data_IF_495315892379
#
_entry.id   IF_495315892379
#
_cell.length_a   1.000
_cell.length_b   1.000
_cell.length_c   1.000
_cell.angle_alpha   90.00
_cell.angle_beta   90.00
_cell.angle_gamma   90.00
#
_symmetry.space_group_name_H-M   'P 1'
#
loop_
_entity.id
_entity.type
_entity.pdbx_description
1 polymer ?
#
# COMPACT_ATOMS: atom_id res chain seq x y z
N UNK A 1 2.39 25.49 14.44
CA UNK A 1 2.44 24.36 13.94
C UNK A 1 1.55 23.59 15.25
N UNK A 2 2.37 23.88 16.74
CA UNK A 2 1.66 23.16 18.06
C UNK A 2 0.81 23.67 17.93
N UNK A 3 0.42 25.04 18.24
CA UNK A 3 -1.03 26.04 17.95
C UNK A 3 -2.13 25.83 17.56
N UNK A 4 -1.94 25.41 16.08
CA UNK A 4 -3.20 24.74 15.71
C UNK A 4 -3.50 23.72 15.77
N UNK A 5 -3.06 22.46 16.00
CA UNK A 5 -3.10 21.20 16.45
C UNK A 5 -3.57 21.05 18.00
N UNK A 6 -3.15 21.42 18.67
CA UNK A 6 -2.96 21.05 19.83
C UNK A 6 -1.42 20.16 20.61
N UNK A 7 -1.19 19.97 21.90
CA UNK A 7 -0.17 19.82 22.28
C UNK A 7 0.21 17.65 22.30
N UNK A 8 -0.66 17.49 22.15
CA UNK A 8 -0.86 15.68 21.21
C UNK A 8 -1.30 15.62 20.45
N UNK A 9 -1.15 14.14 19.93
CA UNK A 9 -2.20 12.90 18.97
C UNK A 9 -3.29 13.69 18.75
N UNK A 10 -3.65 13.03 19.68
CA UNK A 10 -5.32 12.98 20.58
C UNK A 10 -6.05 14.20 20.10
N UNK A 11 -5.32 15.28 20.93
CA UNK A 11 -6.29 16.80 20.57
C UNK A 11 -6.30 16.86 18.90
N UNK A 12 -4.78 16.81 18.35
CA UNK A 12 -4.83 16.76 17.44
C UNK A 12 -5.77 16.45 16.30
N UNK A 13 -6.15 15.24 16.23
CA UNK A 13 -6.95 14.38 15.84
C UNK A 13 -8.34 14.93 16.09
N UNK A 14 -9.26 15.28 17.23
CA UNK A 14 -10.35 15.98 18.20
C UNK A 14 -10.38 17.18 17.13
N UNK A 15 -9.33 17.82 16.97
CA UNK A 15 -9.65 19.49 16.57
C UNK A 15 -9.81 18.84 15.29
N UNK A 16 -8.86 18.12 14.09
CA UNK A 16 -8.89 17.77 12.50
C UNK A 16 -10.63 17.69 12.67
N UNK A 17 -10.85 16.35 13.35
CA UNK A 17 -12.57 15.80 13.26
C UNK A 17 -13.42 16.84 13.44
N UNK A 18 -13.49 17.51 14.47
CA UNK A 18 -14.27 18.29 15.06
C UNK A 18 -14.55 19.59 13.85
N UNK A 19 -13.22 20.17 13.02
CA UNK A 19 -13.39 21.14 11.75
C UNK A 19 -14.15 20.43 10.85
N UNK A 20 -13.68 19.31 10.42
CA UNK A 20 -14.62 18.57 9.39
C UNK A 20 -15.50 18.78 9.52
N UNK A 21 -16.14 18.15 10.58
CA UNK A 21 -18.23 17.89 10.77
C UNK A 21 -18.43 19.09 11.14
N UNK A 22 -17.89 20.34 11.68
CA UNK A 22 -18.31 22.07 11.47
C UNK A 22 -18.73 22.27 9.97
N UNK A 23 -17.73 22.20 9.43
CA UNK A 23 -17.26 22.85 8.06
C UNK A 23 -17.99 22.11 7.14
N UNK A 24 -17.94 20.66 6.87
CA UNK A 24 -19.02 19.85 6.11
C UNK A 24 -20.63 20.28 6.31
N UNK A 25 -20.93 20.38 7.96
CA UNK A 25 -22.28 20.44 7.77
C UNK A 25 -22.87 21.93 7.13
N UNK A 26 -21.64 23.37 7.22
CA UNK A 26 -22.38 24.33 6.88
C UNK A 26 -21.89 24.59 5.72
N UNK A 27 -21.34 23.51 4.20
CA UNK A 27 -20.63 23.62 2.71
C UNK A 27 -21.99 22.71 2.31
N UNK A 28 -22.57 21.85 2.91
CA UNK A 28 -23.01 20.63 2.74
C UNK A 28 -22.25 19.40 1.48
N UNK A 29 -21.22 19.53 1.70
CA UNK A 29 -19.85 18.37 1.40
C UNK A 29 -19.07 18.34 2.27
N UNK A 30 -18.00 17.43 1.76
CA UNK A 30 -17.08 16.92 3.01
C UNK A 30 -15.53 18.06 2.80
N UNK A 31 -15.58 18.28 4.02
CA UNK A 31 -13.90 19.27 3.82
C UNK A 31 -13.88 20.12 4.97
N UNK A 32 -12.50 20.19 5.22
CA UNK A 32 -11.69 21.06 6.06
C UNK A 32 -11.96 22.86 5.89
N UNK A 33 -11.99 23.25 6.85
CA UNK A 33 -12.20 24.60 6.93
C UNK A 33 -10.76 25.06 6.01
N UNK A 34 -10.56 26.49 5.83
CA UNK A 34 -9.34 27.03 5.03
C UNK A 34 -7.74 27.13 5.74
N UNK A 35 -8.27 27.19 6.93
CA UNK A 35 -7.56 27.28 7.86
C UNK A 35 -6.69 25.76 8.32
N UNK A 36 -7.84 25.02 8.71
CA UNK A 36 -7.14 23.68 8.87
C UNK A 36 -6.70 22.61 7.89
N UNK A 37 -7.18 23.29 6.25
CA UNK A 37 -6.52 22.82 5.20
C UNK A 37 -5.30 23.38 5.26
N UNK A 38 -5.11 24.50 5.39
CA UNK A 38 -3.20 25.03 5.33
C UNK A 38 -2.57 24.27 6.46
N UNK A 39 -2.90 24.06 7.60
CA UNK A 39 -2.36 23.15 8.46
C UNK A 39 -2.06 21.73 8.46
N UNK A 40 -2.40 21.13 7.85
CA UNK A 40 -3.10 19.88 7.05
C UNK A 40 -2.24 19.47 5.58
N UNK A 41 -1.80 20.41 5.19
CA UNK A 41 -0.93 20.99 4.45
C UNK A 41 0.46 20.79 4.34
N UNK A 42 0.89 21.71 5.42
CA UNK A 42 2.07 22.20 5.60
C UNK A 42 2.53 20.54 6.47
N UNK A 43 1.54 19.95 7.72
CA UNK A 43 1.60 18.58 7.89
C UNK A 43 2.15 17.30 7.42
N UNK A 44 0.92 17.01 6.27
CA UNK A 44 1.74 16.53 4.91
C UNK A 44 2.90 16.71 4.48
N UNK A 45 3.28 17.98 4.18
CA UNK A 45 4.29 18.40 3.47
C UNK A 45 5.85 18.13 4.31
N UNK A 46 5.83 18.02 5.51
CA UNK A 46 6.31 17.32 6.47
C UNK A 46 6.88 16.11 6.73
N UNK A 47 5.44 15.26 6.61
CA UNK A 47 5.66 14.22 6.86
C UNK A 47 6.21 13.39 4.74
N UNK A 48 6.17 13.68 4.24
CA UNK A 48 6.73 13.45 2.84
C UNK A 48 8.36 13.92 2.87
N UNK A 49 8.48 14.87 3.42
CA UNK A 49 9.89 15.53 3.56
C UNK A 49 10.87 14.68 4.43
N UNK A 50 10.20 14.02 5.68
CA UNK A 50 10.87 13.26 6.32
C UNK A 50 10.87 12.26 6.56
N UNK A 51 9.40 11.18 6.41
CA UNK A 51 9.45 9.83 6.40
C UNK A 51 9.09 9.75 5.41
N UNK A 52 7.96 9.79 4.48
CA UNK A 52 8.08 9.07 3.18
C UNK A 52 8.60 9.04 1.64
N UNK A 53 9.74 10.24 2.16
CA UNK A 53 11.40 10.18 0.86
C UNK A 53 12.43 9.69 1.91
N UNK A 54 12.28 9.17 2.99
CA UNK A 54 13.34 9.12 3.59
C UNK A 54 14.39 7.79 3.09
N UNK A 55 15.49 8.26 2.40
CA UNK A 55 16.60 6.90 1.88
C UNK A 55 16.02 5.68 2.71
N UNK A 56 16.22 5.99 4.15
CA UNK A 56 16.00 4.13 4.84
C UNK A 56 15.16 3.57 4.27
N UNK A 57 14.21 3.68 3.97
CA UNK A 57 12.99 3.49 3.41
C UNK A 57 13.21 2.47 1.64
N UNK A 58 13.81 3.31 0.97
CA UNK A 58 14.39 3.57 -0.49
C UNK A 58 14.53 1.89 -0.47
N UNK A 59 15.38 1.47 0.03
CA UNK A 59 15.66 -0.15 -0.86
C UNK A 59 14.06 -0.75 -0.02
N UNK A 60 14.08 -0.96 0.48
CA UNK A 60 12.67 -1.81 1.44
C UNK A 60 11.63 -1.52 -0.02
N UNK A 61 11.39 -0.22 -0.25
CA UNK A 61 10.17 -0.07 -1.40
C UNK A 61 10.50 -0.66 -2.53
N UNK A 62 12.04 -0.31 -2.96
CA UNK A 62 12.13 -1.16 -4.02
C UNK A 62 12.29 -3.00 -4.40
N UNK A 63 12.66 -3.44 -3.27
CA UNK A 63 12.61 -4.73 -2.84
C UNK A 63 11.10 -5.01 -2.84
N UNK A 64 9.71 -4.06 -1.88
CA UNK A 64 8.88 -4.09 -2.38
C UNK A 64 7.69 -4.38 -3.95
N UNK A 65 8.73 -3.37 -4.49
CA UNK A 65 8.12 -3.05 -6.14
C UNK A 65 8.76 -4.06 -6.76
N UNK A 66 9.88 -4.89 -6.48
CA UNK A 66 10.26 -5.86 -7.43
C UNK A 66 9.98 -7.04 -6.85
N UNK A 67 9.07 -7.44 -5.72
CA UNK A 67 8.16 -8.80 -5.32
C UNK A 67 6.49 -8.44 -6.13
N UNK A 68 6.26 -7.37 -6.16
CA UNK A 68 4.96 -7.10 -6.82
C UNK A 68 4.99 -7.12 -7.79
N UNK A 69 5.71 -6.86 -9.07
CA UNK A 69 6.15 -6.83 -10.27
C UNK A 69 6.29 -8.47 -10.48
N UNK A 70 6.81 -8.87 -9.97
CA UNK A 70 7.12 -10.71 -10.23
C UNK A 70 5.98 -11.27 -9.91
N UNK A 71 5.42 -11.40 -8.60
CA UNK A 71 3.85 -11.79 -8.63
C UNK A 71 2.84 -11.53 -9.82
N UNK A 72 2.72 -10.21 -10.07
CA UNK A 72 2.04 -10.02 -10.89
C UNK A 72 2.27 -10.37 -12.55
N UNK A 73 3.33 -10.39 -12.58
CA UNK A 73 4.08 -11.37 -13.93
C UNK A 73 3.77 -12.56 -14.07
N UNK A 74 4.18 -13.37 -13.22
CA UNK A 74 4.03 -14.79 -13.00
C UNK A 74 2.34 -15.13 -12.82
N UNK A 75 1.67 -14.34 -12.29
CA UNK A 75 -0.38 -14.65 -12.40
C UNK A 75 -0.36 -14.23 -13.99
N UNK A 76 -0.04 -13.68 -14.46
CA UNK A 76 -0.44 -13.08 -15.72
C UNK A 76 -0.17 -14.11 -17.10
N UNK A 77 1.36 -14.74 -16.72
CA UNK A 77 1.58 -15.56 -17.81
C UNK A 77 1.02 -17.04 -17.57
N UNK A 78 0.74 -17.14 -16.06
CA UNK A 78 0.25 -18.32 -15.18
C UNK A 78 -1.37 -18.11 -14.63
N UNK A 79 -2.46 -17.80 -15.33
CA UNK A 79 -3.67 -17.64 -15.32
C UNK A 79 -4.04 -18.65 -13.84
N UNK A 80 -3.91 -19.72 -14.76
CA UNK A 80 -4.75 -21.05 -13.67
C UNK A 80 -4.01 -21.31 -12.85
N UNK A 81 -2.92 -20.49 -12.13
CA UNK A 81 -2.33 -20.47 -10.90
C UNK A 81 -2.75 -19.85 -9.73
N UNK A 82 -3.35 -18.72 -10.42
CA UNK A 82 -4.70 -18.33 -9.43
C UNK A 82 -5.76 -18.91 -8.59
N UNK A 83 -6.10 -18.18 -7.59
CA UNK A 83 -7.00 -19.22 -6.72
C UNK A 83 -8.37 -18.97 -7.75
N UNK A 84 -9.18 -19.95 -7.27
CA UNK A 84 -10.06 -20.42 -8.91
C UNK A 84 -11.52 -19.26 -8.39
N UNK A 85 -11.18 -17.93 -7.60
CA UNK A 85 -12.30 -17.43 -7.00
C UNK A 85 -11.90 -15.86 -7.59
N UNK A 86 -10.75 -16.04 -8.40
CA UNK A 86 -9.91 -14.56 -9.51
C UNK A 86 -10.39 -15.17 -10.50
N UNK A 87 -9.85 -16.82 -11.18
CA UNK A 87 -9.89 -17.24 -12.50
C UNK A 87 -11.27 -16.91 -12.94
N UNK A 88 -12.39 -17.13 -12.35
CA UNK A 88 -13.97 -17.24 -12.82
C UNK A 88 -14.13 -15.20 -12.90
N UNK A 89 -13.39 -14.59 -11.94
CA UNK A 89 -13.70 -12.84 -12.31
C UNK A 89 -13.17 -12.51 -13.18
N UNK A 90 -12.07 -13.00 -14.35
CA UNK A 90 -11.98 -12.63 -15.44
C UNK A 90 -12.97 -13.01 -16.97
N UNK A 91 -13.89 -13.61 -16.63
CA UNK A 91 -15.29 -13.51 -17.66
C UNK A 91 -15.39 -12.35 -17.47
N UNK A 92 -16.13 -11.55 -16.34
CA UNK A 92 -16.50 -10.05 -15.97
C UNK A 92 -15.76 -9.35 -16.27
N UNK A 93 -13.98 -9.02 -15.52
CA UNK A 93 -13.64 -8.03 -15.52
C UNK A 93 -12.32 -8.48 -15.90
N UNK A 94 -12.02 -9.39 -16.99
CA UNK A 94 -10.68 -9.50 -17.51
C UNK A 94 -9.46 -9.98 -16.46
N UNK A 95 -8.71 -10.59 -17.35
CA UNK A 95 -7.40 -11.43 -16.47
C UNK A 95 -6.42 -10.01 -16.18
N UNK A 96 -6.47 -9.04 -16.61
CA UNK A 96 -5.38 -8.32 -15.75
C UNK A 96 -5.99 -7.59 -14.48
N UNK A 97 -7.29 -7.47 -14.02
CA UNK A 97 -7.90 -7.15 -13.33
C UNK A 97 -7.76 -8.00 -12.31
N UNK A 98 -8.24 -8.90 -12.99
CA UNK A 98 -8.47 -10.05 -11.67
C UNK A 98 -6.81 -10.76 -11.29
N UNK A 99 -6.09 -10.39 -12.07
CA UNK A 99 -4.59 -10.33 -11.09
C UNK A 99 -3.81 -9.18 -10.25
N UNK A 100 -4.78 -8.09 -10.91
CA UNK A 100 -4.08 -7.13 -10.19
C UNK A 100 -5.28 -6.77 -8.68
N UNK A 101 -6.29 -7.47 -8.24
CA UNK A 101 -6.86 -7.52 -7.54
C UNK A 101 -7.07 -9.09 -6.40
N UNK A 102 -6.01 -9.70 -6.50
CA UNK A 102 -5.20 -10.70 -6.50
C UNK A 102 -4.07 -10.56 -5.22
N UNK A 103 -3.48 -9.60 -6.26
CA UNK A 103 -2.35 -8.94 -5.98
C UNK A 103 -1.92 -8.04 -4.62
N UNK A 104 -3.21 -7.36 -4.85
CA UNK A 104 -3.37 -5.93 -4.24
C UNK A 104 -4.29 -6.49 -2.71
N UNK A 105 -4.77 -7.59 -2.62
CA UNK A 105 -5.48 -8.28 -1.65
C UNK A 105 -4.58 -9.20 -0.55
N UNK A 106 -3.10 -9.07 -0.97
CA UNK A 106 -2.35 -9.91 -0.27
C UNK A 106 -1.64 -9.26 0.79
N UNK A 107 -1.37 -9.61 1.93
CA UNK A 107 -0.56 -9.10 3.28
C UNK A 107 0.63 -8.99 2.70
N UNK A 108 1.25 -8.07 3.35
CA UNK A 108 2.76 -8.15 2.86
C UNK A 108 3.44 -9.48 3.34
N UNK A 109 3.22 -9.99 4.31
CA UNK A 109 3.90 -11.64 5.07
C UNK A 109 3.48 -12.36 3.92
N UNK A 110 2.08 -12.51 3.44
CA UNK A 110 1.67 -13.53 2.74
C UNK A 110 2.32 -13.24 1.07
N UNK A 111 2.32 -11.78 0.44
CA UNK A 111 3.06 -11.69 -1.15
C UNK A 111 4.55 -12.24 -0.77
N UNK A 112 5.30 -12.26 0.32
CA UNK A 112 6.81 -12.71 0.52
C UNK A 112 6.97 -13.87 0.62
N UNK A 113 5.81 -14.90 1.34
CA UNK A 113 5.74 -16.19 1.31
C UNK A 113 5.67 -17.18 0.34
N UNK A 114 4.82 -16.10 -0.92
CA UNK A 114 3.63 -16.53 -1.89
C UNK A 114 5.28 -16.33 -3.24
N UNK A 115 5.74 -15.27 -2.92
CA UNK A 115 7.00 -14.72 -3.50
C UNK A 115 8.56 -15.93 -3.58
N UNK A 116 8.47 -16.29 -2.35
CA UNK A 116 9.88 -17.46 -1.98
C UNK A 116 9.05 -18.76 -2.28
N UNK A 117 8.21 -18.70 -2.78
CA UNK A 117 7.57 -20.63 -3.03
C UNK A 117 7.67 -20.64 -4.78
N UNK A 118 7.45 -19.55 -5.18
CA UNK A 118 6.94 -19.45 -6.88
C UNK A 118 8.61 -19.38 -6.82
N UNK A 119 9.74 -18.47 -6.51
CA UNK A 119 10.57 -18.00 -7.25
C UNK A 119 11.84 -18.36 -6.48
N UNK A 120 12.29 -19.70 -5.27
CA UNK A 120 13.03 -19.50 -4.53
C UNK A 120 13.52 -21.33 -4.67
N UNK A 121 13.92 -22.15 -5.57
CA UNK A 121 14.19 -23.18 -5.11
C UNK A 121 14.53 -23.82 -3.47
N UNK A 122 13.87 -25.16 -3.03
CA UNK A 122 14.44 -25.52 -1.89
C UNK A 122 15.06 -25.70 -1.34
N UNK A 123 16.18 -25.08 -0.57
CA UNK A 123 17.71 -25.10 -0.35
C UNK A 123 18.13 -26.59 -0.39
N UNK A 124 17.26 -27.70 -0.23
CA UNK A 124 17.59 -29.17 -0.52
C UNK A 124 17.72 -29.81 -1.56
N UNK A 125 17.80 -28.79 -3.03
CA UNK A 125 17.70 -29.97 -3.98
C UNK A 125 19.17 -28.41 -4.59
N UNK A 126 19.51 -28.17 -4.52
CA UNK A 126 21.48 -27.57 -4.82
C UNK A 126 22.81 -29.18 -4.62
N UNK A 127 22.57 -30.44 -5.28
CA UNK A 127 23.48 -30.84 -5.17
C UNK A 127 24.89 -30.91 -6.61
N UNK A 128 25.50 -29.80 -5.35
CA UNK A 128 26.93 -29.38 -6.16
C UNK A 128 27.47 -30.88 -6.21
N UNK A 129 27.82 -31.41 -7.42
CA UNK A 129 28.47 -32.25 -8.23
C UNK A 129 29.74 -31.43 -8.33
N UNK A 130 30.74 -32.54 -7.37
CA UNK A 130 32.09 -32.30 -7.33
C UNK A 130 33.04 -32.16 -8.88
N UNK A 131 33.99 -31.35 -8.49
CA UNK A 131 34.47 -31.17 -10.13
C UNK A 131 35.89 -31.98 -9.65
#
# INVERSE_FOLDING_TARGET
MIECFGADTSAMITRMVSDMIVTSEQRGDAGLSEEMQRVMDLFRSFMFERIYHSKTLAHEREQAGFVLRALVTHFMEHFDALPRAFIVRAERWGKEQSVVDYVAGLTDSYAVALFHEIFVPPVGEMSIQPI
#
